data_IF_074301038792
#
_entry.id   IF_074301038792
#
_cell.length_a   1.000
_cell.length_b   1.000
_cell.length_c   1.000
_cell.angle_alpha   90.00
_cell.angle_beta   90.00
_cell.angle_gamma   90.00
#
_symmetry.space_group_name_H-M   'P 1'
#
loop_
_entity.id
_entity.type
_entity.pdbx_description
1 polymer ?
#
# COMPACT_ATOMS: atom_id res chain seq x y z
N UNK A 1 23.30 11.55 19.47
CA UNK A 1 22.24 11.92 20.32
C UNK A 1 21.50 10.67 21.32
N UNK A 2 21.48 9.85 22.03
CA UNK A 2 20.12 9.23 22.46
C UNK A 2 20.12 9.40 24.05
N UNK A 3 18.29 8.94 23.91
CA UNK A 3 18.12 8.98 24.92
C UNK A 3 16.42 8.17 25.06
N UNK A 4 16.08 7.38 26.18
CA UNK A 4 15.14 6.44 26.43
C UNK A 4 14.42 6.01 27.47
N UNK A 5 13.73 5.38 27.54
CA UNK A 5 12.73 4.89 28.56
C UNK A 5 12.66 3.07 28.15
N UNK A 6 12.31 2.19 29.40
CA UNK A 6 12.38 0.79 28.91
C UNK A 6 11.28 0.55 28.05
N UNK A 7 10.14 1.57 27.52
CA UNK A 7 9.23 1.53 26.67
C UNK A 7 9.52 2.46 25.36
N UNK A 8 10.44 3.01 25.32
CA UNK A 8 10.75 3.90 24.02
C UNK A 8 12.15 4.89 24.59
N UNK A 9 12.55 5.10 23.11
CA UNK A 9 13.76 5.87 23.21
C UNK A 9 13.71 6.37 21.35
N UNK A 10 14.45 7.29 21.97
CA UNK A 10 14.55 8.12 20.51
C UNK A 10 16.36 8.66 20.64
N UNK A 11 16.70 8.71 19.18
CA UNK A 11 18.02 9.20 19.00
C UNK A 11 17.96 9.81 17.51
N UNK A 12 19.02 10.94 17.89
CA UNK A 12 19.47 11.44 16.32
C UNK A 12 20.58 11.06 15.40
N UNK A 13 21.13 10.71 14.38
CA UNK A 13 21.93 10.44 14.02
C UNK A 13 21.70 10.87 12.23
N UNK A 14 23.07 10.79 12.02
CA UNK A 14 22.91 11.38 10.20
C UNK A 14 22.48 10.54 9.41
N UNK A 15 21.66 10.94 7.79
CA UNK A 15 20.57 10.00 6.99
C UNK A 15 21.46 8.94 6.34
N UNK A 16 23.05 9.43 6.12
CA UNK A 16 23.91 8.35 5.67
C UNK A 16 24.28 7.32 6.73
N UNK A 17 23.74 7.50 8.01
CA UNK A 17 24.16 5.74 8.66
C UNK A 17 22.91 5.78 9.23
N UNK A 18 21.77 5.78 8.60
CA UNK A 18 20.27 4.67 9.12
C UNK A 18 20.23 3.53 8.10
N UNK A 19 21.09 3.44 7.10
CA UNK A 19 21.47 1.83 6.57
C UNK A 19 22.28 1.41 7.94
N UNK A 20 23.26 1.08 8.78
CA UNK A 20 23.97 0.78 9.24
C UNK A 20 23.38 0.63 10.35
N UNK A 21 23.09 1.46 10.66
CA UNK A 21 22.34 2.15 12.12
C UNK A 21 21.07 0.66 12.25
N UNK A 22 20.64 0.74 11.06
CA UNK A 22 19.24 -0.18 10.45
C UNK A 22 19.55 -2.05 10.85
N UNK A 23 21.06 -2.42 10.11
CA UNK A 23 21.29 -3.34 10.05
C UNK A 23 22.03 -3.88 11.49
N UNK A 24 22.56 -2.61 12.01
CA UNK A 24 22.95 -3.18 13.52
C UNK A 24 21.85 -3.55 14.34
N UNK A 25 20.99 -3.11 14.46
CA UNK A 25 19.62 -3.50 15.48
C UNK A 25 19.37 -4.44 14.84
N UNK A 26 19.01 -4.67 13.76
CA UNK A 26 18.47 -6.43 12.98
C UNK A 26 19.38 -7.69 13.67
N UNK A 27 20.53 -7.18 13.51
CA UNK A 27 21.27 -8.13 13.71
C UNK A 27 21.57 -8.56 15.07
N UNK A 28 21.60 -7.69 16.39
CA UNK A 28 21.79 -7.58 17.94
C UNK A 28 20.35 -7.82 17.93
N UNK A 29 19.01 -7.61 17.21
CA UNK A 29 17.74 -8.13 17.39
C UNK A 29 17.94 -10.03 17.39
N UNK A 30 18.33 -10.16 16.26
CA UNK A 30 18.34 -12.12 15.85
C UNK A 30 19.55 -12.72 16.68
N UNK A 31 20.74 -11.84 17.29
CA UNK A 31 21.32 -12.23 18.21
C UNK A 31 20.60 -12.44 19.98
N UNK A 32 19.92 -11.92 20.26
CA UNK A 32 19.04 -11.65 21.45
C UNK A 32 17.89 -12.84 21.26
N UNK A 33 17.10 -12.68 20.39
CA UNK A 33 15.58 -13.86 19.87
C UNK A 33 16.80 -15.19 19.95
N UNK A 34 18.32 -15.50 20.11
CA UNK A 34 18.62 -16.94 19.88
C UNK A 34 17.60 -18.14 19.09
N UNK A 35 17.18 -17.48 17.78
CA UNK A 35 16.38 -18.35 16.96
C UNK A 35 14.96 -18.70 16.84
N UNK A 36 14.47 -17.56 18.21
CA UNK A 36 13.06 -18.28 18.59
C UNK A 36 12.64 -17.48 17.53
N UNK A 37 11.31 -18.06 17.03
CA UNK A 37 10.13 -18.11 16.04
C UNK A 37 9.40 -17.10 17.33
N UNK A 38 9.41 -16.01 16.53
CA UNK A 38 8.33 -15.04 17.64
C UNK A 38 6.92 -14.91 16.44
N UNK A 39 6.61 -15.55 16.89
CA UNK A 39 4.97 -15.50 16.46
C UNK A 39 4.08 -14.20 17.19
N UNK A 40 3.75 -13.31 16.69
CA UNK A 40 2.88 -12.65 16.81
C UNK A 40 1.54 -12.50 17.74
N UNK A 41 1.53 -12.77 18.71
CA UNK A 41 0.32 -12.71 19.41
C UNK A 41 -0.57 -11.67 20.09
N UNK A 42 -1.88 -11.54 19.49
CA UNK A 42 -2.91 -10.22 20.23
C UNK A 42 -3.03 -10.72 21.33
N UNK A 43 -3.32 -10.56 22.73
CA UNK A 43 -4.45 -10.92 23.99
C UNK A 43 -5.76 -9.59 23.54
N UNK A 44 -7.04 -10.72 23.41
CA UNK A 44 -7.85 -10.21 24.08
C UNK A 44 -8.52 -10.28 25.45
N UNK A 45 -9.08 -8.82 25.76
CA UNK A 45 -9.66 -8.47 27.08
C UNK A 45 -11.40 -9.62 27.02
N UNK A 46 -12.01 -9.07 26.11
CA UNK A 46 -13.22 -9.90 26.66
C UNK A 46 -13.93 -10.35 25.05
N UNK A 47 -14.67 -11.79 25.21
CA UNK A 47 -15.35 -11.64 24.06
C UNK A 47 -16.61 -11.74 23.85
N UNK A 48 -16.72 -11.25 22.64
CA UNK A 48 -18.39 -10.18 22.23
C UNK A 48 -18.65 -11.02 21.08
N UNK A 49 -20.16 -10.70 20.75
CA UNK A 49 -20.79 -10.84 19.54
C UNK A 49 -21.25 -9.39 18.87
N UNK A 50 -21.51 -9.42 17.90
CA UNK A 50 -21.88 -8.37 16.79
C UNK A 50 -23.19 -7.53 17.44
N UNK A 51 -23.91 -8.34 17.70
CA UNK A 51 -25.35 -7.52 19.00
C UNK A 51 -24.79 -6.66 19.83
N UNK A 52 -23.88 -7.22 20.56
CA UNK A 52 -22.97 -6.50 21.97
C UNK A 52 -22.35 -5.12 21.32
N UNK A 53 -22.27 -4.97 20.70
CA UNK A 53 -21.37 -3.91 19.63
C UNK A 53 -22.25 -2.60 19.94
N UNK A 54 -21.99 -1.49 20.32
CA UNK A 54 -22.74 -0.42 20.16
C UNK A 54 -22.60 0.23 21.41
N UNK A 55 -23.91 1.33 21.95
CA UNK A 55 -23.00 2.48 22.45
C UNK A 55 -23.47 2.22 23.88
N UNK A 56 -23.95 0.73 24.54
CA UNK A 56 -24.27 0.80 25.59
C UNK A 56 -22.99 -0.09 26.24
N UNK A 57 -22.03 -1.23 25.51
CA UNK A 57 -21.12 -1.54 25.56
C UNK A 57 -19.84 -0.41 25.60
N UNK A 58 -19.50 0.57 24.91
CA UNK A 58 -18.75 1.34 24.39
C UNK A 58 -18.72 2.25 26.19
N UNK A 59 -20.17 2.39 26.67
CA UNK A 59 -20.05 3.48 28.03
C UNK A 59 -20.05 2.31 28.70
N UNK A 60 -19.55 0.93 28.79
CA UNK A 60 -19.39 0.08 29.95
C UNK A 60 -17.92 0.26 29.72
N UNK A 61 -17.25 -0.04 29.18
CA UNK A 61 -15.69 0.20 28.91
C UNK A 61 -15.05 1.58 29.27
N UNK A 62 -15.90 2.57 28.67
CA UNK A 62 -15.62 3.80 29.08
C UNK A 62 -15.12 3.86 30.81
N UNK A 63 -15.80 3.05 31.74
CA UNK A 63 -15.82 3.23 32.79
C UNK A 63 -14.31 2.75 33.26
N UNK A 64 -13.27 1.99 32.64
CA UNK A 64 -11.98 1.72 32.66
C UNK A 64 -11.33 2.56 32.28
N UNK A 65 -11.62 4.24 31.80
CA UNK A 65 -10.93 4.96 31.89
C UNK A 65 -10.58 5.60 33.08
N UNK A 66 -9.06 6.27 32.79
CA UNK A 66 -8.14 6.64 31.76
C UNK A 66 -7.08 5.42 31.23
N UNK A 67 -7.56 5.33 30.00
CA UNK A 67 -6.74 4.52 29.31
C UNK A 67 -5.00 4.74 29.23
N UNK A 68 -4.06 4.08 28.93
CA UNK A 68 -2.80 4.33 28.73
C UNK A 68 -1.86 3.36 29.53
N UNK A 69 -0.58 4.16 29.51
CA UNK A 69 0.44 2.57 30.18
C UNK A 69 0.06 2.10 31.45
N UNK A 70 -0.32 0.91 31.18
CA UNK A 70 -0.63 -0.13 32.55
C UNK A 70 -1.84 -0.04 32.32
N UNK A 71 -2.39 0.62 31.37
CA UNK A 71 -3.96 0.33 31.33
C UNK A 71 -4.90 0.50 30.34
N UNK A 72 -4.18 -0.44 29.46
CA UNK A 72 -4.72 -0.34 27.45
C UNK A 72 -6.20 -0.26 27.68
N UNK A 73 -6.31 0.29 26.34
CA UNK A 73 -7.43 0.32 25.41
C UNK A 73 -8.04 -1.28 25.72
N UNK A 74 -9.22 -1.91 26.06
CA UNK A 74 -9.81 -2.96 26.30
C UNK A 74 -10.09 -3.69 24.74
N UNK A 75 -9.18 -4.83 24.58
CA UNK A 75 -9.36 -5.47 22.94
C UNK A 75 -10.66 -6.49 23.13
N UNK A 76 -11.60 -5.95 21.88
CA UNK A 76 -12.88 -7.39 21.98
C UNK A 76 -12.47 -8.41 20.57
N UNK A 77 -12.61 -9.71 20.82
CA UNK A 77 -12.26 -10.67 20.24
C UNK A 77 -14.15 -10.96 19.57
N UNK A 78 -14.03 -10.73 18.50
CA UNK A 78 -15.13 -11.35 17.73
C UNK A 78 -14.92 -13.01 17.02
N UNK A 79 -15.81 -13.35 17.56
CA UNK A 79 -15.39 -14.84 16.58
C UNK A 79 -16.53 -15.16 15.79
N UNK A 80 -15.85 -16.23 14.95
CA UNK A 80 -16.63 -16.45 13.49
C UNK A 80 -17.75 -15.35 13.08
N UNK A 81 -17.07 -14.53 12.81
CA UNK A 81 -17.71 -13.18 11.62
C UNK A 81 -17.21 -13.07 10.82
N UNK A 82 -17.55 -12.53 9.98
CA UNK A 82 -17.52 -11.71 8.19
C UNK A 82 -17.46 -10.29 8.21
N UNK A 83 -16.59 -10.14 6.75
CA UNK A 83 -17.32 -8.61 6.79
C UNK A 83 -17.61 -8.22 5.18
N UNK A 84 -18.24 -6.91 5.05
CA UNK A 84 -19.26 -6.85 4.02
C UNK A 84 -18.71 -5.34 3.62
N UNK A 85 -19.38 -4.96 2.37
CA UNK A 85 -19.41 -3.64 2.14
C UNK A 85 -17.82 -2.80 1.98
N UNK A 86 -16.67 -3.75 2.24
CA UNK A 86 -15.50 -3.36 2.51
C UNK A 86 -14.76 -2.15 1.10
N UNK A 87 -14.04 -1.04 1.78
CA UNK A 87 -14.01 -0.26 0.53
C UNK A 87 -12.69 0.54 1.21
N UNK A 88 -11.40 1.07 0.35
CA UNK A 88 -10.54 1.20 0.96
C UNK A 88 -10.16 2.66 0.31
N UNK A 89 -9.36 3.59 1.14
CA UNK A 89 -9.07 4.69 0.13
C UNK A 89 -7.83 5.66 1.18
N UNK A 90 -6.84 6.42 0.45
CA UNK A 90 -6.39 7.30 0.86
C UNK A 90 -7.44 8.72 1.87
N UNK A 91 -6.26 8.66 3.09
CA UNK A 91 -7.05 9.42 3.86
C UNK A 91 -6.27 10.96 3.36
N UNK A 92 -6.96 12.09 3.87
CA UNK A 92 -6.53 13.58 3.55
C UNK A 92 -6.69 14.39 5.05
N UNK A 93 -5.68 15.07 5.13
CA UNK A 93 -5.33 15.73 6.55
C UNK A 93 -6.90 16.91 6.27
N UNK A 94 -6.86 18.03 7.71
CA UNK A 94 -7.72 18.58 7.77
C UNK A 94 -7.81 19.68 6.70
N UNK A 95 -6.86 19.99 5.95
CA UNK A 95 -6.55 20.99 4.95
C UNK A 95 -6.95 20.41 3.76
N UNK A 96 -7.05 19.22 3.51
CA UNK A 96 -7.65 18.61 2.19
C UNK A 96 -6.43 17.90 1.84
N UNK A 97 -5.08 18.06 2.17
CA UNK A 97 -3.98 17.28 1.38
C UNK A 97 -4.13 15.69 1.62
N UNK A 98 -3.69 15.16 0.44
CA UNK A 98 -3.81 13.55 0.84
C UNK A 98 -2.58 13.01 1.37
N UNK A 99 -2.75 12.50 3.12
CA UNK A 99 -1.61 11.77 3.30
C UNK A 99 -1.82 10.16 3.29
N UNK A 100 -0.95 9.74 2.61
CA UNK A 100 -0.16 8.83 2.35
C UNK A 100 -0.11 7.78 3.51
N UNK A 101 -1.67 7.30 3.69
CA UNK A 101 -2.02 6.41 4.70
C UNK A 101 -3.53 5.60 4.46
N UNK A 102 -3.68 4.36 4.03
CA UNK A 102 -4.89 3.50 3.90
C UNK A 102 -5.71 4.00 4.97
N UNK A 103 -7.01 3.93 4.61
CA UNK A 103 -8.28 3.43 5.42
C UNK A 103 -8.70 2.56 4.63
N UNK A 104 -9.50 1.62 5.39
CA UNK A 104 -10.41 0.39 4.82
C UNK A 104 -11.62 0.74 5.87
N UNK A 105 -12.71 1.12 4.97
CA UNK A 105 -14.43 1.09 5.74
C UNK A 105 -15.05 -0.22 5.20
N UNK A 106 -15.84 -1.25 6.27
CA UNK A 106 -16.22 -2.13 6.40
C UNK A 106 -17.41 -2.09 7.05
N UNK A 107 -18.27 -2.81 7.19
CA UNK A 107 -19.18 -3.71 7.53
C UNK A 107 -18.74 -4.80 8.48
N UNK A 108 -19.18 -5.40 9.80
CA UNK A 108 -19.10 -6.96 10.13
C UNK A 108 -20.42 -7.33 10.59
N UNK A 109 -20.19 -8.47 10.67
CA UNK A 109 -21.28 -9.33 10.88
C UNK A 109 -21.03 -10.82 11.47
N UNK A 110 -22.14 -11.28 12.17
CA UNK A 110 -22.20 -12.58 12.96
C UNK A 110 -23.29 -13.32 12.88
N UNK A 111 -23.58 -14.40 12.94
CA UNK A 111 -25.01 -15.11 13.83
C UNK A 111 -25.91 -14.31 14.69
N UNK A 112 -25.21 -13.59 15.61
CA UNK A 112 -26.04 -12.73 16.33
C UNK A 112 -27.18 -11.42 16.75
N UNK A 113 -26.95 -11.22 15.20
CA UNK A 113 -27.48 -9.69 14.63
C UNK A 113 -27.30 -9.83 12.74
N UNK A 114 -29.07 -9.40 12.90
CA UNK A 114 -28.76 -9.17 11.09
C UNK A 114 -28.69 -7.88 10.94
N UNK A 115 -28.29 -6.73 11.83
CA UNK A 115 -28.02 -5.22 11.60
C UNK A 115 -26.37 -5.60 11.42
N UNK A 116 -25.54 -5.17 9.90
CA UNK A 116 -24.51 -5.27 10.29
C UNK A 116 -23.76 -3.76 11.26
N UNK A 117 -22.47 -4.06 11.81
CA UNK A 117 -21.83 -2.79 12.40
C UNK A 117 -20.99 -2.39 11.90
N UNK A 118 -20.61 -1.06 11.60
CA UNK A 118 -19.50 -0.35 10.80
C UNK A 118 -18.34 -0.67 11.90
N UNK A 119 -17.28 -0.68 10.71
CA UNK A 119 -15.87 -0.72 11.39
C UNK A 119 -14.36 -0.20 10.10
N UNK A 120 -13.47 -0.06 10.98
CA UNK A 120 -12.33 0.70 10.36
C UNK A 120 -10.95 0.11 10.72
N UNK A 121 -9.99 -0.02 9.15
CA UNK A 121 -8.91 -1.11 9.23
C UNK A 121 -8.10 0.34 8.98
N UNK A 122 -7.21 0.58 9.41
CA UNK A 122 -5.90 1.55 9.60
C UNK A 122 -4.47 1.21 9.09
N UNK A 123 -4.00 1.23 7.78
CA UNK A 123 -2.99 0.97 7.03
C UNK A 123 -3.12 -0.44 6.09
N UNK A 124 -4.38 -0.60 5.92
CA UNK A 124 -4.50 -2.15 5.57
C UNK A 124 -5.65 -1.61 3.99
N UNK A 125 -5.42 -2.62 3.09
CA UNK A 125 -6.12 -2.61 2.01
C UNK A 125 -7.25 -3.61 1.85
N UNK A 126 -8.47 -3.42 1.53
CA UNK A 126 -9.72 -3.93 1.74
C UNK A 126 -9.16 -5.51 1.45
N UNK A 127 -8.31 -5.44 0.40
CA UNK A 127 -8.35 -6.85 0.10
C UNK A 127 -7.60 -7.93 1.19
N UNK A 128 -6.71 -6.98 1.90
CA UNK A 128 -6.17 -7.48 3.39
C UNK A 128 -7.50 -8.78 4.04
N UNK A 129 -8.73 -7.72 4.26
CA UNK A 129 -9.65 -8.94 4.89
C UNK A 129 -10.22 -10.45 4.14
N UNK A 130 -10.22 -11.22 5.40
CA UNK A 130 -10.53 -12.13 5.08
C UNK A 130 -12.09 -12.49 4.21
N UNK A 131 -11.59 -13.43 3.24
CA UNK A 131 -13.07 -14.10 2.46
C UNK A 131 -14.14 -15.14 3.61
N UNK A 132 -15.00 -15.01 3.98
CA UNK A 132 -15.51 -15.71 4.28
C UNK A 132 -15.67 -15.73 5.71
N UNK A 133 -15.79 -17.02 7.22
CA UNK A 133 -15.52 -16.74 8.49
C UNK A 133 -14.25 -16.70 9.21
N UNK A 134 -14.41 -15.48 9.71
CA UNK A 134 -12.96 -15.12 10.82
C UNK A 134 -13.18 -15.30 11.94
N UNK A 135 -11.96 -15.09 12.74
CA UNK A 135 -12.15 -14.28 14.38
C UNK A 135 -11.12 -12.67 13.80
N UNK A 136 -11.75 -12.02 14.70
CA UNK A 136 -10.91 -10.96 14.90
C UNK A 136 -10.73 -9.80 16.02
N UNK A 137 -10.14 -9.37 16.53
CA UNK A 137 -9.99 -8.14 17.45
C UNK A 137 -9.46 -7.01 17.46
N UNK A 138 -10.61 -6.00 17.80
CA UNK A 138 -10.77 -4.71 17.35
C UNK A 138 -10.61 -4.08 18.68
N UNK A 139 -10.81 -2.85 19.01
CA UNK A 139 -11.50 -1.94 20.27
C UNK A 139 -12.64 -1.28 19.49
N UNK A 140 -13.52 -1.00 20.48
CA UNK A 140 -14.40 -0.30 20.21
C UNK A 140 -14.52 1.24 20.31
N UNK A 141 -14.78 2.71 19.06
CA UNK A 141 -14.78 3.72 19.06
C UNK A 141 -15.99 4.40 18.72
N UNK A 142 -15.89 5.91 18.91
CA UNK A 142 -16.53 6.89 18.62
C UNK A 142 -16.64 8.17 18.00
N UNK A 143 -17.21 8.11 16.75
CA UNK A 143 -16.41 9.19 15.52
C UNK A 143 -17.79 10.46 16.23
N UNK A 144 -17.88 11.99 16.49
CA UNK A 144 -18.81 12.56 16.51
C UNK A 144 -18.23 13.84 15.30
N UNK A 145 -19.18 13.96 14.05
CA UNK A 145 -19.25 14.44 13.59
C UNK A 145 -21.00 15.49 13.02
N UNK A 146 -20.93 16.74 12.88
CA UNK A 146 -22.40 17.36 13.42
C UNK A 146 -23.36 16.64 14.07
N UNK A 147 -23.21 16.91 15.07
CA UNK A 147 -23.56 16.47 16.61
C UNK A 147 -24.69 14.57 16.04
N UNK A 148 -23.68 14.29 15.38
CA UNK A 148 -23.74 12.74 15.23
C UNK A 148 -23.24 12.00 15.51
N UNK A 149 -23.44 10.80 16.98
CA UNK A 149 -22.32 10.04 17.47
C UNK A 149 -22.63 8.48 16.74
N UNK A 150 -21.46 8.30 16.22
CA UNK A 150 -21.61 6.97 15.44
C UNK A 150 -20.04 6.11 16.16
N UNK A 151 -20.70 5.23 16.86
CA UNK A 151 -20.19 3.93 17.16
C UNK A 151 -19.59 2.95 16.01
N UNK A 152 -18.28 2.58 15.95
CA UNK A 152 -17.77 1.52 14.98
C UNK A 152 -16.38 0.93 15.49
N UNK A 153 -16.08 -0.13 15.45
CA UNK A 153 -14.94 -0.96 15.88
C UNK A 153 -13.06 -0.38 14.86
N UNK A 154 -12.65 -0.21 15.60
CA UNK A 154 -11.05 -0.40 14.65
C UNK A 154 -10.42 -1.85 14.82
N UNK A 155 -10.09 -2.27 13.63
CA UNK A 155 -9.66 -3.69 13.86
C UNK A 155 -8.39 -3.24 14.20
N UNK A 156 -7.81 -4.24 14.50
CA UNK A 156 -6.83 -4.76 15.07
C UNK A 156 -5.86 -5.57 14.21
N UNK A 157 -6.57 -7.28 14.57
CA UNK A 157 -6.05 -7.99 13.75
C UNK A 157 -7.47 -8.98 13.58
N UNK A 158 -6.80 -9.93 12.44
CA UNK A 158 -8.08 -10.95 12.47
C UNK A 158 -7.37 -12.51 11.61
N UNK A 159 -7.84 -13.38 11.64
CA UNK A 159 -7.62 -14.48 11.68
C UNK A 159 -8.54 -15.16 10.56
N UNK A 160 -8.86 -15.83 9.32
CA UNK A 160 -9.39 -16.59 9.10
C UNK A 160 -9.46 -18.27 9.46
N UNK A 161 -10.71 -18.53 9.80
CA UNK A 161 -11.46 -19.96 9.99
C UNK A 161 -11.12 -21.01 9.26
N UNK A 162 -10.54 -20.87 8.10
CA UNK A 162 -10.41 -21.15 7.05
C UNK A 162 -9.79 -22.13 7.69
N UNK A 163 -10.13 -23.44 7.88
CA UNK A 163 -9.48 -24.85 7.84
C UNK A 163 -10.14 -24.87 6.43
N UNK A 164 -9.40 -24.43 5.21
CA UNK A 164 -8.87 -24.75 4.04
C UNK A 164 -8.75 -25.82 4.29
N UNK A 165 -8.86 -27.16 4.19
CA UNK A 165 -7.70 -28.23 3.50
C UNK A 165 -6.89 -27.36 2.57
N UNK A 166 -5.93 -26.98 2.76
CA UNK A 166 -5.28 -26.68 1.99
C UNK A 166 -4.97 -27.32 0.72
N UNK A 167 -5.95 -27.33 -0.40
CA UNK A 167 -5.57 -27.31 -1.53
C UNK A 167 -4.64 -26.83 -1.53
N UNK A 168 -3.29 -27.13 -1.79
CA UNK A 168 -2.12 -26.27 -1.75
C UNK A 168 -1.98 -25.87 -2.76
N UNK A 169 -2.79 -24.78 -3.22
CA UNK A 169 -2.55 -24.22 -4.84
C UNK A 169 -0.49 -24.32 -4.40
N UNK A 170 0.11 -25.16 -5.10
CA UNK A 170 1.42 -25.00 -5.42
C UNK A 170 1.63 -23.77 -4.79
N UNK A 171 2.27 -23.71 -3.48
CA UNK A 171 3.57 -22.81 -2.53
C UNK A 171 4.74 -22.75 -3.95
N UNK A 172 4.82 -23.33 -4.22
CA UNK A 172 5.55 -23.49 -5.26
C UNK A 172 5.55 -22.85 -6.60
N UNK A 173 4.69 -22.05 -6.89
CA UNK A 173 4.20 -21.16 -8.23
C UNK A 173 4.53 -19.84 -7.66
N UNK A 174 4.68 -19.09 -6.76
CA UNK A 174 5.31 -18.00 -6.66
C UNK A 174 6.42 -17.66 -6.08
N UNK A 175 7.49 -17.16 -6.69
CA UNK A 175 8.98 -17.20 -6.17
C UNK A 175 9.14 -15.89 -5.73
N UNK A 176 9.45 -15.73 -4.39
CA UNK A 176 9.87 -14.21 -3.79
C UNK A 176 11.82 -13.75 -4.41
N UNK A 177 11.90 -12.81 -5.22
CA UNK A 177 13.32 -12.73 -5.72
C UNK A 177 13.33 -11.16 -5.17
N UNK A 178 12.32 -10.42 -4.21
CA UNK A 178 12.68 -8.79 -3.93
C UNK A 178 14.03 -8.56 -3.65
N UNK A 179 14.67 -9.31 -2.68
CA UNK A 179 15.68 -8.97 -1.66
C UNK A 179 16.82 -10.23 -2.33
N UNK A 180 16.93 -11.02 -3.69
CA UNK A 180 18.25 -10.88 -4.14
C UNK A 180 18.49 -9.99 -5.14
N UNK A 181 20.29 -9.70 -4.19
CA UNK A 181 20.96 -8.35 -5.47
C UNK A 181 21.39 -9.14 -6.26
N UNK A 182 21.53 -10.14 -6.72
CA UNK A 182 22.06 -11.16 -7.91
C UNK A 182 21.24 -11.63 -8.88
N UNK A 183 20.42 -10.98 -9.52
CA UNK A 183 19.71 -11.28 -10.45
C UNK A 183 20.98 -11.70 -12.23
N UNK A 184 22.14 -11.92 -11.47
CA UNK A 184 22.92 -12.37 -12.70
C UNK A 184 22.56 -13.50 -13.23
N UNK A 185 22.54 -13.60 -14.19
CA UNK A 185 22.31 -14.87 -15.59
C UNK A 185 21.43 -16.10 -15.39
N UNK A 186 20.38 -15.29 -14.89
CA UNK A 186 18.79 -16.85 -14.58
C UNK A 186 18.90 -16.94 -16.59
N UNK A 187 19.42 -17.88 -16.41
CA UNK A 187 19.41 -18.37 -17.68
C UNK A 187 17.82 -18.87 -17.85
N UNK A 188 16.97 -18.44 -18.58
CA UNK A 188 15.91 -18.39 -19.46
C UNK A 188 15.06 -19.69 -18.82
N UNK A 189 14.95 -20.13 -17.82
CA UNK A 189 14.04 -21.27 -17.90
C UNK A 189 13.13 -20.78 -18.15
N UNK A 190 12.29 -21.87 -19.40
CA UNK A 190 11.07 -21.72 -19.92
C UNK A 190 10.26 -21.90 -19.20
N UNK A 191 9.94 -22.07 -18.01
CA UNK A 191 9.41 -22.17 -16.65
C UNK A 191 8.97 -21.10 -15.90
N UNK A 192 9.72 -19.73 -15.85
CA UNK A 192 8.89 -19.02 -15.38
C UNK A 192 8.77 -17.62 -15.56
N UNK A 193 7.75 -16.97 -15.24
CA UNK A 193 7.12 -15.78 -15.75
C UNK A 193 7.71 -14.66 -14.65
N UNK A 194 8.84 -13.55 -14.69
CA UNK A 194 9.63 -13.17 -14.23
C UNK A 194 9.00 -11.52 -14.33
N UNK A 195 8.26 -11.49 -12.87
CA UNK A 195 8.24 -9.91 -13.29
C UNK A 195 9.02 -8.52 -12.40
N UNK A 196 9.38 -8.10 -13.29
CA UNK A 196 10.32 -6.86 -12.74
C UNK A 196 9.66 -5.51 -12.38
N UNK A 197 8.67 -5.16 -12.85
CA UNK A 197 8.21 -4.13 -12.65
C UNK A 197 7.25 -4.29 -11.61
N UNK A 198 7.41 -2.81 -10.32
CA UNK A 198 6.17 -3.03 -9.18
C UNK A 198 5.26 -2.42 -9.66
N UNK A 199 3.92 -3.50 -8.88
CA UNK A 199 2.92 -3.32 -9.36
C UNK A 199 2.02 -2.31 -8.28
N UNK A 200 1.05 -1.36 -9.31
CA UNK A 200 0.77 -0.19 -8.49
C UNK A 200 -0.90 -0.60 -7.73
N UNK A 201 -1.11 -1.76 -8.43
CA UNK A 201 -2.76 -2.24 -7.85
C UNK A 201 -2.50 -4.22 -7.66
N UNK A 202 -3.35 -4.72 -6.76
CA UNK A 202 -3.52 -6.18 -6.82
C UNK A 202 -4.10 -6.57 -8.25
N UNK A 203 -4.52 -5.59 -9.06
CA UNK A 203 -5.27 -6.26 -10.59
C UNK A 203 -4.40 -5.99 -10.99
N UNK A 204 -3.37 -5.58 -11.07
CA UNK A 204 -2.13 -5.74 -12.02
C UNK A 204 -1.43 -7.07 -11.59
N UNK A 205 -1.74 -7.16 -9.97
CA UNK A 205 -0.91 -8.53 -10.04
C UNK A 205 -1.79 -9.84 -9.96
N UNK A 206 -2.92 -9.67 -9.99
CA UNK A 206 -4.12 -10.70 -10.33
C UNK A 206 -3.74 -10.89 -12.28
N UNK A 207 -3.56 -10.23 -12.99
CA UNK A 207 -3.70 -10.64 -14.40
C UNK A 207 -2.12 -10.87 -14.36
N UNK A 208 -1.25 -10.65 -13.50
CA UNK A 208 0.29 -11.35 -14.14
C UNK A 208 -0.11 -12.90 -13.54
N UNK A 209 -0.81 -13.07 -12.33
CA UNK A 209 -0.59 -14.30 -11.81
C UNK A 209 -1.53 -15.33 -12.84
N UNK A 210 -2.77 -14.66 -13.48
CA UNK A 210 -3.75 -15.28 -14.23
C UNK A 210 -2.49 -15.84 -15.61
N UNK A 211 -2.32 -14.95 -16.05
CA UNK A 211 -1.19 -14.87 -17.42
C UNK A 211 -0.15 -16.52 -16.96
N UNK A 212 0.42 -16.50 -15.54
CA UNK A 212 1.43 -17.33 -15.22
C UNK A 212 0.61 -18.78 -15.29
N UNK A 213 -0.42 -18.42 -14.43
CA UNK A 213 -1.49 -20.05 -14.85
C UNK A 213 -1.72 -20.30 -15.79
N UNK A 214 -2.19 -19.71 -16.81
CA UNK A 214 -2.55 -19.83 -18.28
C UNK A 214 -1.35 -20.46 -19.22
N UNK A 215 -0.01 -20.23 -18.88
CA UNK A 215 1.10 -20.26 -19.10
C UNK A 215 1.63 -22.17 -18.94
N UNK A 216 0.93 -21.95 -17.61
CA UNK A 216 1.88 -23.12 -16.84
C UNK A 216 3.34 -23.00 -16.93
N UNK A 217 3.23 -21.73 -16.15
CA UNK A 217 4.64 -21.10 -15.40
C UNK A 217 4.77 -20.77 -14.05
N UNK A 218 5.99 -20.86 -13.28
CA UNK A 218 5.82 -20.20 -12.26
C UNK A 218 6.28 -18.22 -11.92
N UNK A 219 5.57 -17.66 -11.30
CA UNK A 219 5.26 -16.43 -10.84
C UNK A 219 6.83 -15.86 -10.13
N UNK A 220 7.68 -15.41 -11.06
CA UNK A 220 8.86 -14.70 -9.77
C UNK A 220 8.29 -13.19 -10.18
N UNK A 221 8.22 -12.96 -8.45
CA UNK A 221 8.22 -11.35 -8.17
C UNK A 221 9.96 -10.96 -7.74
N UNK A 222 10.21 -10.09 -8.66
CA UNK A 222 11.55 -9.61 -8.74
C UNK A 222 11.67 -7.87 -9.16
N UNK A 223 10.67 -7.11 -8.75
CA UNK A 223 10.84 -5.62 -8.58
C UNK A 223 11.18 -5.26 -7.63
N UNK A 224 12.20 -4.39 -7.69
CA UNK A 224 13.10 -3.59 -6.85
C UNK A 224 12.87 -2.91 -6.36
N UNK A 225 13.09 -2.29 -5.35
CA UNK A 225 12.71 -0.86 -4.62
C UNK A 225 12.68 0.28 -5.55
N UNK A 226 11.80 1.05 -5.60
CA UNK A 226 11.55 2.18 -6.60
C UNK A 226 12.89 3.21 -6.12
N UNK A 227 13.28 3.83 -6.97
CA UNK A 227 14.55 5.10 -6.64
C UNK A 227 13.77 6.04 -6.05
N UNK A 228 14.64 6.53 -4.80
CA UNK A 228 13.72 7.81 -4.46
C UNK A 228 13.65 9.32 -5.13
N UNK A 229 13.24 9.40 -6.33
CA UNK A 229 12.86 10.51 -6.89
C UNK A 229 12.07 11.21 -6.10
N UNK A 230 11.63 12.36 -5.86
CA UNK A 230 11.17 13.05 -5.71
C UNK A 230 9.91 13.66 -6.93
N UNK A 231 8.38 13.84 -6.42
CA UNK A 231 7.66 13.96 -7.53
C UNK A 231 7.54 15.37 -8.19
N UNK A 232 8.51 15.90 -7.56
CA UNK A 232 9.35 17.82 -8.59
C UNK A 232 10.31 17.32 -9.19
N UNK A 233 11.12 16.24 -8.67
CA UNK A 233 12.41 15.91 -9.84
C UNK A 233 12.01 15.14 -10.82
N UNK A 234 11.10 14.33 -10.56
CA UNK A 234 10.34 13.90 -11.72
C UNK A 234 9.94 14.59 -12.78
N UNK A 235 8.77 15.62 -12.24
CA UNK A 235 8.54 16.75 -13.04
C UNK A 235 9.43 18.01 -13.87
N UNK A 236 10.85 17.87 -13.08
CA UNK A 236 11.38 19.43 -13.41
C UNK A 236 12.58 18.12 -14.97
N UNK A 237 12.30 17.05 -14.63
CA UNK A 237 13.03 16.11 -15.64
C UNK A 237 12.63 15.82 -16.74
N UNK A 238 10.87 15.71 -16.68
CA UNK A 238 10.10 15.66 -17.85
C UNK A 238 10.22 17.19 -18.45
N UNK A 239 9.60 17.72 -17.71
CA UNK A 239 10.18 18.97 -17.95
C UNK A 239 11.79 19.75 -19.04
N UNK A 240 12.38 19.19 -18.71
CA UNK A 240 14.02 18.89 -18.94
C UNK A 240 13.93 18.33 -20.31
N UNK A 241 13.14 16.94 -19.86
CA UNK A 241 13.27 16.13 -21.68
C UNK A 241 12.17 16.74 -23.00
N UNK A 242 10.88 17.63 -21.95
CA UNK A 242 10.35 18.04 -23.42
C UNK A 242 11.71 19.48 -24.40
N UNK A 243 12.17 20.41 -23.43
CA UNK A 243 12.56 21.46 -23.80
C UNK A 243 13.73 20.99 -24.49
N UNK A 244 14.53 19.71 -24.16
CA UNK A 244 15.50 18.74 -25.06
C UNK A 244 14.90 18.91 -26.07
N UNK A 245 13.72 18.09 -26.68
CA UNK A 245 13.53 17.00 -27.61
C UNK A 245 12.43 18.11 -28.62
N UNK A 246 11.97 19.46 -28.20
CA UNK A 246 11.54 20.37 -28.88
C UNK A 246 12.41 21.12 -29.51
N UNK A 247 13.57 21.82 -28.86
CA UNK A 247 14.72 21.52 -29.36
C UNK A 247 15.70 20.95 -30.67
N UNK A 248 15.76 20.00 -30.25
CA UNK A 248 16.47 19.27 -31.29
C UNK A 248 15.49 18.17 -32.38
N UNK A 249 13.90 18.66 -32.42
CA UNK A 249 13.33 17.81 -33.06
C UNK A 249 13.12 16.46 -33.51
N UNK A 250 14.00 15.78 -31.99
CA UNK A 250 14.03 14.22 -32.22
C UNK A 250 12.85 13.68 -31.71
N UNK A 251 12.48 12.46 -32.31
CA UNK A 251 11.26 11.46 -32.07
C UNK A 251 11.82 10.98 -30.79
N UNK A 252 10.89 10.51 -29.67
CA UNK A 252 11.50 9.77 -28.60
C UNK A 252 9.99 8.68 -28.53
N UNK A 253 10.32 7.54 -27.68
CA UNK A 253 9.29 6.23 -27.81
C UNK A 253 9.06 6.23 -26.45
N UNK A 254 7.66 6.46 -26.29
CA UNK A 254 6.65 6.37 -25.08
C UNK A 254 7.51 5.11 -23.80
N UNK A 255 7.93 4.40 -24.16
CA UNK A 255 8.86 3.20 -23.56
C UNK A 255 9.97 3.99 -22.34
N UNK A 256 10.94 4.47 -23.87
CA UNK A 256 12.06 4.91 -23.09
C UNK A 256 11.82 6.48 -22.10
N UNK A 257 10.50 6.88 -22.20
CA UNK A 257 10.12 8.11 -21.17
C UNK A 257 9.83 7.78 -19.61
N UNK A 258 9.06 6.30 -20.30
CA UNK A 258 8.40 5.71 -18.70
C UNK A 258 9.42 4.72 -17.76
N UNK A 259 10.81 4.23 -18.69
CA UNK A 259 11.64 3.64 -18.17
C UNK A 259 12.41 4.63 -17.19
N UNK A 260 12.64 6.06 -18.21
CA UNK A 260 13.60 7.41 -17.25
C UNK A 260 12.97 8.02 -16.50
N UNK A 261 11.78 7.49 -16.46
CA UNK A 261 10.80 8.90 -15.41
C UNK A 261 10.57 8.05 -13.97
N UNK A 262 10.42 6.53 -14.44
CA UNK A 262 10.00 5.52 -13.63
C UNK A 262 8.63 5.85 -13.23
N UNK A 263 7.90 5.94 -13.81
CA UNK A 263 6.06 6.44 -14.10
C UNK A 263 5.27 5.41 -14.40
N UNK A 264 4.34 5.24 -14.18
CA UNK A 264 2.92 4.42 -15.34
C UNK A 264 2.62 5.41 -16.39
N UNK A 265 2.00 4.80 -17.40
CA UNK A 265 1.48 5.05 -18.81
C UNK A 265 0.52 6.55 -18.41
N UNK A 266 -0.17 6.48 -17.16
CA UNK A 266 -1.01 7.03 -16.96
C UNK A 266 -0.92 8.75 -16.09
N UNK A 267 0.57 8.64 -15.06
CA UNK A 267 1.18 9.21 -14.46
C UNK A 267 1.58 9.85 -15.82
N UNK A 268 2.53 9.55 -16.86
CA UNK A 268 2.98 10.13 -18.28
C UNK A 268 1.83 10.44 -18.73
N UNK A 269 0.80 10.04 -19.17
CA UNK A 269 -0.30 10.98 -19.88
C UNK A 269 -0.83 12.48 -18.76
N UNK A 270 -0.94 12.22 -17.67
CA UNK A 270 -1.19 13.74 -16.74
C UNK A 270 -0.17 14.80 -16.48
N UNK A 271 1.56 13.94 -16.99
CA UNK A 271 2.15 14.49 -17.05
C UNK A 271 2.70 15.60 -18.62
N UNK A 272 2.03 14.71 -19.88
CA UNK A 272 1.66 15.38 -21.02
C UNK A 272 0.78 16.49 -21.29
N UNK A 273 0.18 15.87 -19.89
CA UNK A 273 -1.33 17.24 -19.92
C UNK A 273 -0.90 18.42 -19.55
N UNK A 274 0.03 18.21 -18.53
CA UNK A 274 0.78 19.36 -17.46
C UNK A 274 1.64 19.87 -18.19
N UNK A 275 2.19 19.47 -19.48
CA UNK A 275 3.33 20.56 -20.65
C UNK A 275 2.52 20.92 -21.77
N UNK A 276 1.30 20.64 -21.68
CA UNK A 276 0.67 21.57 -22.75
C UNK A 276 0.48 22.76 -22.51
N UNK A 277 0.20 22.88 -20.83
CA UNK A 277 -0.51 24.05 -20.21
C UNK A 277 0.83 24.84 -20.16
N UNK A 278 1.90 24.42 -20.82
CA UNK A 278 3.68 25.27 -20.26
C UNK A 278 4.12 24.99 -21.68
N UNK A 279 2.96 25.53 -23.02
CA UNK A 279 2.94 25.29 -24.25
C UNK A 279 3.66 24.18 -25.19
N UNK A 280 3.94 23.19 -24.90
CA UNK A 280 4.63 22.06 -25.35
C UNK A 280 3.17 21.41 -25.93
N UNK A 281 3.28 20.73 -28.07
CA UNK A 281 2.70 20.37 -28.28
C UNK A 281 3.47 18.57 -28.46
N UNK A 282 2.27 17.93 -27.85
CA UNK A 282 2.90 16.43 -28.07
C UNK A 282 2.14 15.73 -29.36
N UNK A 283 2.98 15.60 -30.53
CA UNK A 283 2.26 14.90 -31.56
C UNK A 283 2.42 13.31 -31.62
N UNK A 284 1.48 12.61 -31.65
CA UNK A 284 1.67 10.93 -31.89
C UNK A 284 2.11 10.57 -33.17
N UNK A 285 3.14 9.88 -33.42
CA UNK A 285 3.85 9.68 -35.27
C UNK A 285 3.73 7.85 -35.32
N UNK A 286 2.72 6.92 -35.64
CA UNK A 286 2.67 5.41 -35.18
C UNK A 286 3.49 5.42 -33.37
N UNK A 287 4.52 4.79 -33.39
CA UNK A 287 5.43 4.29 -32.52
C UNK A 287 6.04 5.52 -31.74
N UNK A 288 6.09 6.44 -32.33
CA UNK A 288 7.23 8.09 -31.95
C UNK A 288 6.62 8.94 -31.15
N UNK A 289 7.16 10.03 -30.48
CA UNK A 289 6.04 10.92 -29.69
C UNK A 289 7.44 12.17 -30.34
N UNK A 290 6.28 12.96 -31.01
CA UNK A 290 7.26 14.32 -31.13
C UNK A 290 6.95 15.14 -30.44
N UNK A 291 7.81 16.05 -29.65
CA UNK A 291 7.22 17.37 -28.88
C UNK A 291 7.75 18.51 -29.37
N UNK A 292 7.09 19.28 -29.56
CA UNK A 292 6.83 20.60 -30.20
C UNK A 292 6.37 22.02 -29.26
N UNK A 293 7.87 23.09 -29.06
CA UNK A 293 6.77 23.90 -28.71
C UNK A 293 6.78 24.96 -28.98
N UNK A 294 5.15 25.44 -28.56
CA UNK A 294 4.20 27.09 -29.26
C UNK A 294 4.49 27.72 -27.94
N UNK A 295 5.32 28.95 -28.45
CA UNK A 295 5.38 30.20 -27.64
C UNK A 295 3.67 31.34 -27.71
N UNK A 296 2.46 30.87 -28.03
CA UNK A 296 1.23 31.15 -28.09
C UNK A 296 0.62 31.09 -26.96
N UNK A 297 0.66 29.97 -26.24
CA UNK A 297 0.29 29.68 -25.34
C UNK A 297 0.07 30.56 -23.41
N UNK A 298 -1.28 30.58 -22.86
CA UNK A 298 -1.47 31.43 -22.08
C UNK A 298 -1.25 30.47 -20.42
N UNK A 299 -0.59 30.81 -19.89
CA UNK A 299 0.14 30.25 -18.18
C UNK A 299 -0.79 30.07 -17.42
N UNK A 300 -1.96 30.61 -17.16
CA UNK A 300 -2.60 31.22 -16.60
C UNK A 300 -3.42 29.80 -15.50
N UNK A 301 -3.61 28.84 -15.48
CA UNK A 301 -4.36 27.30 -15.44
C UNK A 301 -2.78 26.02 -15.59
N UNK A 302 -1.37 26.51 -15.03
CA UNK A 302 -0.97 25.25 -15.23
C UNK A 302 -0.32 24.81 -14.01
N UNK A 303 -0.60 25.49 -12.76
CA UNK A 303 -0.73 24.81 -11.04
C UNK A 303 -1.47 23.80 -11.31
N UNK A 304 -2.92 24.04 -11.36
CA UNK A 304 -3.80 22.99 -11.19
C UNK A 304 -3.63 21.63 -11.74
N UNK A 305 -2.98 21.65 -13.12
CA UNK A 305 -2.67 20.51 -13.54
C UNK A 305 -1.13 19.67 -13.45
N UNK A 306 -0.11 20.76 -13.10
CA UNK A 306 1.08 20.04 -12.72
C UNK A 306 0.60 19.37 -10.88
N UNK A 307 -0.16 19.93 -10.43
CA UNK A 307 -0.56 19.52 -9.08
C UNK A 307 -0.95 18.22 -9.37
N UNK A 308 -2.42 17.88 -10.32
CA UNK A 308 -2.77 16.58 -10.58
C UNK A 308 -1.45 15.84 -11.00
N UNK A 309 -1.00 16.01 -11.81
CA UNK A 309 0.46 14.86 -11.92
C UNK A 309 1.06 14.64 -10.99
N UNK A 310 1.50 15.78 -9.86
CA UNK A 310 2.62 15.16 -8.68
C UNK A 310 1.95 14.61 -7.52
N UNK A 311 0.39 15.20 -8.18
CA UNK A 311 -0.64 13.97 -7.07
C UNK A 311 -0.50 12.24 -7.45
N UNK A 312 -0.57 12.20 -9.02
CA UNK A 312 -1.09 10.62 -9.34
C UNK A 312 0.71 10.25 -9.38
N UNK A 313 1.77 10.74 -9.48
CA UNK A 313 3.16 10.12 -9.34
C UNK A 313 3.21 10.00 -7.84
N UNK A 314 2.75 10.57 -7.05
CA UNK A 314 3.26 10.44 -5.44
C UNK A 314 1.58 9.54 -4.69
N UNK A 315 0.64 9.30 -5.33
CA UNK A 315 0.13 8.19 -5.18
C UNK A 315 0.72 6.59 -5.50
N UNK A 316 1.34 6.86 -7.20
CA UNK A 316 1.75 5.80 -7.40
C UNK A 316 3.00 4.94 -7.38
N UNK A 317 4.04 6.10 -6.46
CA UNK A 317 4.99 5.76 -5.31
C UNK A 317 4.41 4.87 -3.95
N UNK A 318 3.93 5.69 -3.49
CA UNK A 318 2.84 5.10 -2.34
C UNK A 318 2.93 3.59 -2.34
N UNK A 319 1.57 3.39 -3.82
CA UNK A 319 1.46 2.05 -4.04
C UNK A 319 2.90 1.32 -4.72
N UNK A 320 3.78 1.16 -5.31
CA UNK A 320 4.96 0.71 -5.81
C UNK A 320 5.61 0.50 -3.87
N UNK A 321 5.31 1.29 -3.01
CA UNK A 321 6.24 1.44 -1.88
C UNK A 321 5.59 0.17 -1.36
N UNK A 322 4.05 0.13 -0.93
CA UNK A 322 3.95 -0.86 -0.35
C UNK A 322 3.86 -2.04 -1.18
N UNK A 323 3.83 -2.47 -2.27
CA UNK A 323 4.04 -3.69 -2.63
C UNK A 323 5.50 -4.49 -3.03
N UNK A 324 6.54 -3.22 -2.46
CA UNK A 324 7.67 -3.72 -2.51
C UNK A 324 7.80 -4.23 -0.63
N UNK A 325 6.88 -4.01 0.12
CA UNK A 325 7.18 -4.25 1.29
C UNK A 325 5.94 -5.54 2.08
N UNK A 326 4.71 -5.47 1.06
CA UNK A 326 3.95 -6.64 1.14
C UNK A 326 4.23 -8.23 1.55
N UNK A 327 4.49 -8.91 2.90
CA UNK A 327 4.56 -10.39 2.83
C UNK A 327 3.91 -10.87 2.02
N UNK A 328 5.04 -11.69 1.29
CA UNK A 328 4.69 -12.85 -0.05
C UNK A 328 3.64 -14.02 0.43
N UNK A 329 3.17 -14.59 1.66
CA UNK A 329 1.82 -14.63 2.17
C UNK A 329 0.47 -13.88 2.34
N UNK A 330 0.70 -13.11 2.26
CA UNK A 330 -0.51 -11.78 1.97
C UNK A 330 -0.44 -11.86 0.31
N UNK A 331 0.38 -11.88 -0.47
CA UNK A 331 0.37 -12.17 -1.78
C UNK A 331 0.01 -13.39 -2.22
N UNK A 332 0.44 -14.18 -2.08
CA UNK A 332 -0.31 -15.69 -1.86
C UNK A 332 -1.60 -15.67 -1.52
N UNK A 333 -1.96 -15.24 -0.49
CA UNK A 333 -3.73 -15.21 0.10
C UNK A 333 -4.63 -14.34 -0.73
N UNK A 334 -4.05 -13.26 -1.87
CA UNK A 334 -4.90 -12.39 -2.17
C UNK A 334 -4.97 -13.32 -3.79
N UNK A 335 -3.92 -13.50 -4.37
CA UNK A 335 -3.61 -14.59 -5.56
C UNK A 335 -5.19 -15.90 -5.76
N UNK A 336 -5.07 -15.94 -4.66
CA UNK A 336 -6.30 -17.82 -4.31
C UNK A 336 -7.45 -17.28 -3.95
N UNK A 337 -7.84 -15.37 -4.20
CA UNK A 337 -8.95 -15.40 -4.09
C UNK A 337 -10.17 -15.17 -5.33
#
# INVERSE_FOLDING_TARGET
RFGGHPFAAGLSLLIENIPLFTAAINQKLRQSLGGINLIPSVQADLVVTVADLGKDLFLELKLLEPCGMGNPIPKLLIKNCWFENSRHQNQQDWKGNKIQYIKTDFNIRDNSNNNPFPGIWWGHYQEELPIGRCDCIAEIDVNSFKNQVKHYIRLIAVRSHVETEIKTPNLAMILDWRNQENLGEIKSEKSLLIIKDCPTSWDNLRLWWKQSLEQQKQLVIAWKKSQNHTPKDIWITLVGIAKYLSRTNQPVISVELLEKLGISNQCLYLGFQALKYLGFIIQRQDHHLQIIWDSRYDQKSADKVINQFLAAVREEQFQRDYFSHVPLSIIIAMMNK
#
